data_IF_659745038749
#
_entry.id   IF_659745038749
#
_cell.length_a   1.000
_cell.length_b   1.000
_cell.length_c   1.000
_cell.angle_alpha   90.00
_cell.angle_beta   90.00
_cell.angle_gamma   90.00
#
_symmetry.space_group_name_H-M   'P 1'
#
loop_
_entity.id
_entity.type
_entity.pdbx_description
1 polymer ?
#
# COMPACT_ATOMS: atom_id res chain seq x y z
N UNK A 1 -10.35 -42.94 29.10
CA UNK A 1 -9.50 -43.10 27.98
C UNK A 1 -8.81 -41.76 27.55
N UNK A 2 -7.28 -41.66 27.54
CA UNK A 2 -6.86 -40.86 27.08
C UNK A 2 -6.39 -40.33 25.92
N UNK A 3 -7.02 -39.33 25.63
CA UNK A 3 -6.23 -38.96 23.72
C UNK A 3 -5.36 -38.39 23.66
N UNK A 4 -4.05 -39.21 23.34
CA UNK A 4 -3.01 -38.75 22.50
C UNK A 4 -3.57 -38.01 21.35
N UNK A 5 -2.83 -36.67 21.83
CA UNK A 5 -2.83 -35.58 20.77
C UNK A 5 -1.08 -35.58 20.02
N UNK A 6 -1.19 -36.26 19.13
CA UNK A 6 0.07 -36.19 18.49
C UNK A 6 0.16 -34.85 17.54
N UNK A 7 1.26 -34.03 19.24
CA UNK A 7 1.48 -32.78 18.36
C UNK A 7 2.23 -32.60 17.04
N UNK A 8 1.53 -32.37 16.21
CA UNK A 8 2.08 -31.48 15.09
C UNK A 8 2.91 -30.49 14.97
N UNK A 9 4.59 -30.82 15.23
CA UNK A 9 5.24 -29.54 15.14
C UNK A 9 5.53 -29.47 13.62
N UNK A 10 5.14 -28.71 13.03
CA UNK A 10 5.53 -27.99 11.70
C UNK A 10 6.70 -27.57 11.79
N UNK A 11 8.18 -27.72 11.60
CA UNK A 11 8.84 -27.31 11.32
C UNK A 11 9.06 -26.30 9.74
N UNK A 12 8.40 -25.10 9.39
CA UNK A 12 8.36 -24.92 8.30
C UNK A 12 9.31 -23.72 8.35
N UNK A 13 10.08 -23.78 7.67
CA UNK A 13 11.34 -23.25 6.82
C UNK A 13 10.94 -21.83 6.32
N UNK A 14 10.51 -20.43 7.02
CA UNK A 14 9.83 -19.42 6.25
C UNK A 14 10.94 -18.55 5.58
N UNK A 15 12.30 -19.28 6.41
CA UNK A 15 13.45 -18.17 5.94
C UNK A 15 13.36 -17.20 4.38
N UNK A 16 13.72 -18.35 3.57
CA UNK A 16 13.89 -17.70 2.47
C UNK A 16 12.54 -16.66 1.88
N UNK A 17 11.36 -16.77 1.90
CA UNK A 17 10.33 -16.16 2.11
C UNK A 17 10.34 -14.84 2.87
N UNK A 18 10.95 -14.59 4.24
CA UNK A 18 11.38 -13.78 4.93
C UNK A 18 12.35 -13.10 4.05
N UNK A 19 13.43 -13.23 3.78
CA UNK A 19 14.79 -12.88 3.17
C UNK A 19 13.66 -12.06 1.63
N UNK A 20 13.37 -12.66 0.61
CA UNK A 20 13.23 -12.06 0.01
C UNK A 20 11.81 -11.22 0.04
N UNK A 21 11.41 -11.53 0.67
CA UNK A 21 9.69 -10.59 1.47
C UNK A 21 10.66 -9.05 1.80
N UNK A 22 11.64 -9.14 2.69
CA UNK A 22 12.32 -7.74 3.48
C UNK A 22 13.13 -7.19 1.88
N UNK A 23 13.79 -7.64 1.47
CA UNK A 23 14.18 -7.56 -0.02
C UNK A 23 14.11 -6.79 -0.96
N UNK A 24 12.32 -7.33 -1.32
CA UNK A 24 11.22 -5.80 -1.78
C UNK A 24 10.80 -5.45 -0.76
N UNK A 25 10.53 -5.11 -0.26
CA UNK A 25 10.31 -4.04 1.33
C UNK A 25 11.33 -2.77 0.82
N UNK A 26 12.33 -3.14 0.95
CA UNK A 26 13.75 -2.32 0.76
C UNK A 26 13.62 -1.69 -0.26
N UNK A 27 13.19 -2.58 -1.14
CA UNK A 27 13.34 -2.13 -3.31
C UNK A 27 12.18 -1.42 -3.32
N UNK A 28 11.14 -2.05 -2.75
CA UNK A 28 10.09 -0.98 -3.12
C UNK A 28 9.18 -0.74 -1.81
N UNK A 29 9.26 0.41 -1.26
CA UNK A 29 8.34 0.42 -0.20
C UNK A 29 6.63 1.14 -0.37
N UNK A 30 6.68 1.23 -1.42
CA UNK A 30 5.13 1.85 -2.16
C UNK A 30 4.44 0.91 -2.14
N UNK A 31 4.65 -0.83 -2.65
CA UNK A 31 4.39 -1.74 -3.11
C UNK A 31 3.81 -2.39 -1.87
N UNK A 32 2.31 -3.57 -2.54
CA UNK A 32 1.71 -3.98 -1.65
C UNK A 32 2.40 -5.64 -1.54
N UNK A 33 1.66 -6.51 -1.10
CA UNK A 33 1.37 -7.93 -0.97
C UNK A 33 1.28 -8.64 -2.63
N UNK A 34 0.09 -8.09 -3.29
CA UNK A 34 0.39 -8.63 -4.62
C UNK A 34 1.49 -8.51 -5.79
N UNK A 35 1.95 -7.17 -5.67
CA UNK A 35 2.95 -6.90 -6.12
C UNK A 35 4.24 -7.61 -6.18
N UNK A 36 4.15 -7.74 -4.51
CA UNK A 36 5.52 -9.05 -4.14
C UNK A 36 5.29 -10.19 -4.82
N UNK A 37 4.32 -10.96 -4.48
CA UNK A 37 3.70 -11.90 -4.99
C UNK A 37 4.01 -12.09 -6.18
N UNK A 38 3.58 -11.08 -7.16
CA UNK A 38 3.67 -11.04 -8.56
C UNK A 38 5.34 -11.32 -9.05
N UNK A 39 6.21 -10.57 -8.82
CA UNK A 39 7.62 -10.58 -8.56
C UNK A 39 8.17 -11.91 -8.40
N UNK A 40 7.66 -12.81 -7.06
CA UNK A 40 8.14 -13.72 -6.75
C UNK A 40 7.65 -15.14 -7.93
N UNK A 41 6.25 -14.89 -8.32
CA UNK A 41 5.88 -15.97 -9.34
C UNK A 41 7.06 -15.14 -10.87
N UNK A 42 7.08 -14.49 -11.09
CA UNK A 42 7.91 -13.91 -12.04
C UNK A 42 9.57 -14.56 -12.16
N UNK A 43 10.14 -14.76 -10.98
CA UNK A 43 11.24 -15.08 -10.54
C UNK A 43 11.02 -16.47 -10.95
N UNK A 44 10.20 -17.34 -11.03
CA UNK A 44 9.36 -18.71 -11.25
C UNK A 44 9.53 -19.38 -9.74
N UNK A 45 9.58 -18.84 -9.03
CA UNK A 45 9.35 -19.37 -7.12
C UNK A 45 8.29 -20.03 -7.03
N UNK A 46 7.57 -21.45 -6.76
CA UNK A 46 6.31 -21.74 -7.04
C UNK A 46 6.11 -21.84 -5.20
N UNK A 47 6.24 -20.60 -4.67
CA UNK A 47 5.82 -20.54 -2.97
C UNK A 47 4.11 -20.64 -3.09
N UNK A 48 3.52 -21.25 -2.03
CA UNK A 48 2.03 -21.20 -1.83
C UNK A 48 1.84 -19.59 -1.45
N UNK A 49 0.92 -19.40 -2.19
CA UNK A 49 0.16 -18.22 -1.54
C UNK A 49 -0.20 -17.86 -0.05
N UNK A 50 -0.62 -18.85 -0.09
CA UNK A 50 -1.28 -18.53 2.24
C UNK A 50 0.23 -18.48 2.76
N UNK A 51 1.21 -19.34 2.20
CA UNK A 51 2.36 -19.30 3.20
C UNK A 51 2.81 -18.16 2.88
N UNK A 52 3.62 -17.07 1.32
CA UNK A 52 3.98 -16.35 1.46
C UNK A 52 3.03 -14.95 2.42
N UNK A 53 1.52 -15.22 2.23
CA UNK A 53 1.17 -14.34 2.66
C UNK A 53 0.68 -14.27 4.23
N UNK A 54 1.26 -15.59 5.05
CA UNK A 54 1.27 -15.65 6.43
C UNK A 54 2.67 -14.61 6.40
N UNK A 55 3.44 -14.72 6.08
CA UNK A 55 4.97 -14.33 6.42
C UNK A 55 4.71 -12.95 6.06
N UNK A 56 4.42 -12.44 5.04
CA UNK A 56 4.21 -11.08 4.72
C UNK A 56 3.45 -10.46 6.18
N UNK A 57 1.87 -10.81 6.60
CA UNK A 57 1.77 -10.73 7.96
C UNK A 57 2.47 -10.64 9.10
N UNK A 58 3.25 -11.91 9.51
CA UNK A 58 4.68 -11.55 10.62
C UNK A 58 5.33 -10.58 10.45
N UNK A 59 5.08 -10.42 9.07
CA UNK A 59 6.43 -9.08 9.24
C UNK A 59 6.20 -7.80 9.06
N UNK A 60 4.43 -7.75 9.49
CA UNK A 60 3.87 -6.53 9.33
C UNK A 60 4.18 -5.36 8.76
N UNK A 61 4.65 -5.84 7.34
CA UNK A 61 4.87 -5.10 6.23
C UNK A 61 3.38 -4.52 5.39
N UNK A 62 2.15 -4.00 6.05
CA UNK A 62 1.41 -3.42 5.99
C UNK A 62 1.40 -1.92 6.05
N UNK A 63 1.88 -1.27 4.96
CA UNK A 63 2.28 0.36 5.03
C UNK A 63 0.66 0.61 5.21
N UNK A 64 1.26 1.13 6.66
CA UNK A 64 0.32 2.04 6.98
C UNK A 64 -0.45 3.21 5.67
N UNK A 65 -1.90 3.14 6.03
CA UNK A 65 -2.39 4.19 4.92
C UNK A 65 -1.84 5.57 5.28
N UNK A 66 -1.44 6.70 4.47
CA UNK A 66 -1.31 8.19 4.92
C UNK A 66 -2.75 8.24 4.72
N UNK A 67 -3.68 8.76 5.82
CA UNK A 67 -4.55 9.56 5.88
C UNK A 67 -4.64 11.12 5.21
N UNK A 68 -5.49 11.11 4.21
CA UNK A 68 -5.45 12.45 3.02
C UNK A 68 -5.54 13.45 4.10
N UNK A 69 -4.79 14.34 4.39
CA UNK A 69 -4.44 15.17 5.12
C UNK A 69 -5.84 16.40 4.68
N UNK A 70 -6.12 16.68 5.87
CA UNK A 70 -7.35 18.05 5.35
C UNK A 70 -6.57 19.13 4.36
N UNK A 71 -7.05 19.28 3.35
CA UNK A 71 -6.42 20.79 2.52
C UNK A 71 -7.76 21.05 3.00
N UNK A 72 -6.75 22.74 3.54
CA UNK A 72 -7.22 23.66 3.91
C UNK A 72 -8.21 24.35 3.10
N UNK A 73 -9.64 24.92 3.82
CA UNK A 73 -11.00 25.19 2.79
C UNK A 73 -10.88 26.51 2.21
N UNK A 74 -11.08 26.45 0.95
CA UNK A 74 -10.87 27.38 -0.11
C UNK A 74 -11.58 28.64 -0.11
N UNK A 75 -10.72 29.22 0.77
CA UNK A 75 -11.59 30.63 0.83
C UNK A 75 -12.55 31.06 -0.61
N UNK A 76 -13.61 30.99 -0.42
CA UNK A 76 -14.51 31.33 -1.55
C UNK A 76 -14.05 32.82 -1.73
N UNK A 77 -13.59 33.43 -2.83
CA UNK A 77 -13.84 34.88 -2.83
C UNK A 77 -15.22 35.31 -3.58
N UNK A 78 -15.92 35.99 -2.97
CA UNK A 78 -17.10 36.96 -3.82
C UNK A 78 -16.52 37.03 -5.21
N UNK A 79 -17.60 36.54 -6.17
CA UNK A 79 -17.36 37.07 -7.20
C UNK A 79 -17.43 38.75 -7.38
N UNK A 80 -16.62 39.62 -8.06
CA UNK A 80 -16.67 40.49 -8.83
C UNK A 80 -17.89 40.54 -9.32
N UNK A 81 -19.16 41.27 -9.23
CA UNK A 81 -20.04 41.84 -10.03
C UNK A 81 -19.33 43.03 -10.66
N UNK A 82 -19.32 43.37 -12.59
CA UNK A 82 -18.92 44.61 -12.66
C UNK A 82 -20.30 45.32 -12.76
N UNK A 83 -19.91 46.97 -12.14
CA UNK A 83 -21.52 47.87 -11.40
C UNK A 83 -22.05 47.92 -13.23
N UNK A 84 -21.25 47.99 -14.20
CA UNK A 84 -21.49 48.17 -15.60
C UNK A 84 -21.39 47.46 -16.45
N UNK A 85 -21.91 46.78 -17.48
CA UNK A 85 -21.87 46.05 -18.44
C UNK A 85 -20.74 46.98 -19.37
N UNK A 86 -19.49 45.48 -20.08
CA UNK A 86 -18.22 46.14 -20.32
C UNK A 86 -16.88 46.47 -19.44
N UNK A 87 -16.98 46.59 -18.33
CA UNK A 87 -16.27 46.96 -17.18
C UNK A 87 -15.43 46.45 -18.01
N UNK A 88 -15.23 44.88 -18.36
CA UNK A 88 -13.46 43.42 -18.14
C UNK A 88 -12.81 43.72 -19.38
N UNK A 89 -13.63 44.34 -20.10
CA UNK A 89 -13.00 44.33 -21.50
C UNK A 89 -12.39 45.20 -22.49
N UNK A 90 -12.65 46.50 -22.08
CA UNK A 90 -12.15 47.63 -22.73
C UNK A 90 -10.68 47.76 -21.99
N UNK A 91 -9.25 47.22 -22.20
CA UNK A 91 -8.07 47.33 -21.97
C UNK A 91 -7.46 48.93 -22.27
N UNK A 92 -6.68 49.19 -21.67
CA UNK A 92 -6.30 50.94 -21.49
C UNK A 92 -6.10 50.98 -22.85
N UNK A 93 -6.01 52.40 -22.79
CA UNK A 93 -5.78 52.89 -24.24
C UNK A 93 -4.75 53.10 -24.91
#
# INVERSE_FOLDING_TARGET
>A
MHRSSWYYRSKKNDQPVIEKLQTYAEAYPTRGFDDYYGKIRNEGLKWNRKRVLRVYRLLSLKHRRRHKRRVPDRVKQPLQVPETINYSWNGPP
#
